data_IF_601506269812
#
_entry.id   IF_601506269812
#
_cell.length_a   1.000
_cell.length_b   1.000
_cell.length_c   1.000
_cell.angle_alpha   90.00
_cell.angle_beta   90.00
_cell.angle_gamma   90.00
#
_symmetry.space_group_name_H-M   'P 1'
#
loop_
_entity.id
_entity.type
_entity.pdbx_description
1 polymer ?
#
# COMPACT_ATOMS: atom_id res chain seq x y z
N UNK A 1 4.55 14.74 16.22
CA UNK A 1 4.95 14.01 14.83
C UNK A 1 5.31 13.05 14.85
N UNK A 2 5.81 12.05 13.85
CA UNK A 2 5.88 10.58 13.62
C UNK A 2 6.87 9.95 14.78
N UNK A 3 7.50 11.14 15.31
CA UNK A 3 8.63 10.75 16.78
C UNK A 3 7.77 10.50 17.67
N UNK A 4 6.81 11.45 18.34
CA UNK A 4 6.09 11.51 19.21
C UNK A 4 5.04 10.49 19.70
N UNK A 5 4.72 9.64 18.30
CA UNK A 5 4.12 8.63 18.44
C UNK A 5 4.58 7.64 18.58
N UNK A 6 5.65 6.98 17.99
CA UNK A 6 6.69 6.43 18.08
C UNK A 6 7.22 6.39 19.52
N UNK A 7 7.53 7.53 20.12
CA UNK A 7 7.67 7.61 21.77
C UNK A 7 6.71 7.00 22.36
N UNK A 8 5.07 7.30 22.24
CA UNK A 8 4.10 6.67 22.99
C UNK A 8 4.22 5.09 23.13
N UNK A 9 4.36 4.83 21.59
CA UNK A 9 4.25 3.09 21.00
C UNK A 9 5.49 2.66 22.28
N UNK A 10 7.00 3.04 22.38
CA UNK A 10 7.97 2.88 23.14
C UNK A 10 7.55 2.44 24.51
N UNK A 11 6.83 3.14 25.07
CA UNK A 11 6.10 3.37 26.31
C UNK A 11 5.04 2.11 26.52
N UNK A 12 4.02 1.43 25.55
CA UNK A 12 3.38 0.69 25.10
C UNK A 12 3.98 -0.83 25.43
N UNK A 13 5.34 -0.95 24.73
CA UNK A 13 6.23 -1.94 24.88
C UNK A 13 6.71 -2.00 25.95
N UNK A 14 7.16 -0.85 27.02
CA UNK A 14 7.86 -1.12 28.04
C UNK A 14 7.13 -1.56 29.33
N UNK A 15 5.87 -1.47 29.45
CA UNK A 15 4.54 -1.29 30.09
C UNK A 15 3.92 -2.83 29.62
N UNK A 16 3.99 -3.83 29.23
CA UNK A 16 3.77 -4.97 28.38
C UNK A 16 2.81 -4.92 27.44
N UNK A 17 2.37 -3.75 27.20
CA UNK A 17 1.14 -3.63 25.92
C UNK A 17 1.86 -3.48 24.13
N UNK A 18 2.36 -4.24 24.35
CA UNK A 18 3.14 -4.26 22.62
C UNK A 18 2.15 -4.25 21.82
N UNK A 19 1.03 -5.00 21.41
CA UNK A 19 0.12 -5.31 20.46
C UNK A 19 -1.04 -3.68 20.56
N UNK A 20 -1.24 -3.18 22.04
CA UNK A 20 -2.28 -2.27 21.57
C UNK A 20 -1.06 -0.85 21.19
N UNK A 21 0.04 -0.76 21.54
CA UNK A 21 1.46 0.29 21.00
C UNK A 21 0.75 0.20 19.46
N UNK A 22 1.03 -1.04 18.63
CA UNK A 22 1.78 -1.32 17.50
C UNK A 22 0.13 -1.26 16.58
N UNK A 23 -0.91 -1.83 17.47
CA UNK A 23 -1.81 -1.25 16.64
C UNK A 23 -2.37 0.34 16.34
N UNK A 24 -2.26 1.21 17.37
CA UNK A 24 -2.02 2.63 17.56
C UNK A 24 -1.39 3.25 17.12
N UNK A 25 -0.09 2.80 16.80
CA UNK A 25 1.02 3.20 15.76
C UNK A 25 0.04 3.35 14.31
N UNK A 26 0.03 2.01 14.30
CA UNK A 26 -0.58 1.68 12.54
C UNK A 26 -1.56 2.50 12.37
N UNK A 27 -2.73 2.90 12.99
CA UNK A 27 -3.73 3.93 13.20
C UNK A 27 -3.18 5.07 12.45
N UNK A 28 -2.37 5.92 13.47
CA UNK A 28 -1.90 7.35 13.18
C UNK A 28 -1.40 7.09 11.65
N UNK A 29 -0.33 6.02 11.11
CA UNK A 29 -0.22 5.89 9.58
C UNK A 29 -1.12 6.14 8.78
N UNK A 30 -2.20 5.08 9.11
CA UNK A 30 -3.12 4.81 8.24
C UNK A 30 -3.99 5.84 7.99
N UNK A 31 -4.25 6.77 9.31
CA UNK A 31 -4.95 8.90 8.86
C UNK A 31 -3.94 9.09 8.36
N UNK A 32 -2.40 9.30 8.42
CA UNK A 32 -1.82 9.83 7.59
C UNK A 32 -1.55 9.60 6.14
N UNK A 33 -1.82 8.40 5.62
CA UNK A 33 -1.99 8.02 4.35
C UNK A 33 -3.48 8.50 3.88
N UNK A 34 -4.07 7.96 4.47
CA UNK A 34 -5.45 8.16 4.00
C UNK A 34 -5.95 10.08 3.93
N UNK A 35 -5.00 11.15 4.47
CA UNK A 35 -5.21 12.58 4.24
C UNK A 35 -4.20 12.88 3.39
N UNK A 36 -3.24 12.42 2.99
CA UNK A 36 -2.59 12.87 1.60
C UNK A 36 -2.93 11.87 0.51
N UNK A 37 -4.21 10.63 0.44
CA UNK A 37 -4.85 10.51 -0.92
C UNK A 37 -5.96 11.32 -1.02
N UNK A 38 -6.38 11.52 -0.02
CA UNK A 38 -7.82 12.72 0.23
C UNK A 38 -7.40 13.84 -0.46
N UNK A 39 -6.44 14.48 -0.41
CA UNK A 39 -6.03 15.46 -0.62
C UNK A 39 -5.48 15.14 -2.14
N UNK A 40 -4.83 14.03 -2.49
CA UNK A 40 -4.51 13.76 -4.08
C UNK A 40 -5.73 13.61 -5.05
N UNK A 41 -7.03 12.67 -4.23
CA UNK A 41 -8.05 12.84 -5.07
C UNK A 41 -8.50 14.17 -5.27
N UNK A 42 -8.91 15.32 -4.57
CA UNK A 42 -9.75 16.32 -4.49
C UNK A 42 -9.03 16.97 -5.46
N UNK A 43 -7.52 17.26 -5.25
CA UNK A 43 -6.60 18.15 -6.28
C UNK A 43 -6.62 17.57 -7.58
N UNK A 44 -6.73 16.66 -7.54
CA UNK A 44 -6.21 15.66 -9.16
C UNK A 44 -7.30 15.49 -9.53
N UNK A 45 -8.45 14.76 -9.05
CA UNK A 45 -9.60 14.79 -10.12
C UNK A 45 -10.92 15.04 -9.24
N UNK A 46 -10.78 15.60 -8.90
CA UNK A 46 -12.29 16.94 -8.19
C UNK A 46 -11.83 18.47 -8.52
N UNK A 47 -11.17 18.79 -8.15
CA UNK A 47 -10.55 20.30 -8.74
C UNK A 47 -9.38 20.71 -9.61
N UNK A 48 -8.93 19.45 -10.44
CA UNK A 48 -8.55 19.94 -11.67
C UNK A 48 -9.43 20.00 -12.77
N UNK A 49 -9.24 21.44 -13.72
CA UNK A 49 -9.37 22.00 -14.37
C UNK A 49 -8.96 21.18 -15.60
N UNK A 50 -10.17 20.91 -16.24
CA UNK A 50 -9.91 20.35 -17.73
C UNK A 50 -8.83 21.11 -18.92
N UNK A 51 -8.53 22.45 -18.86
CA UNK A 51 -7.79 23.21 -19.60
C UNK A 51 -6.75 23.68 -18.96
N UNK A 52 -6.88 23.20 -17.69
CA UNK A 52 -5.45 23.36 -17.02
C UNK A 52 -4.47 22.60 -16.49
N UNK A 53 -5.35 21.14 -16.54
CA UNK A 53 -4.57 20.10 -16.22
C UNK A 53 -3.42 19.41 -17.41
N UNK A 54 -2.23 19.48 -16.44
CA UNK A 54 -0.91 19.04 -17.29
C UNK A 54 -0.82 17.27 -17.34
N UNK A 55 -1.74 16.67 -16.28
CA UNK A 55 -1.71 15.17 -16.27
C UNK A 55 -2.52 14.73 -17.30
N UNK A 56 -2.26 14.10 -18.35
CA UNK A 56 -3.31 13.25 -19.39
C UNK A 56 -3.73 11.98 -18.61
N UNK A 57 -3.20 11.74 -17.06
CA UNK A 57 -3.46 10.31 -16.39
C UNK A 57 -4.10 10.61 -15.31
N UNK A 58 -4.83 11.26 -14.87
CA UNK A 58 -4.66 11.58 -13.49
C UNK A 58 -5.16 10.82 -12.36
N UNK A 59 -6.22 9.95 -12.61
CA UNK A 59 -6.10 8.31 -11.98
C UNK A 59 -4.88 7.83 -11.82
N UNK A 60 -4.22 7.30 -12.66
CA UNK A 60 -3.32 6.69 -12.56
C UNK A 60 -1.91 7.40 -12.00
N UNK A 61 -1.92 8.52 -12.22
CA UNK A 61 -1.33 9.49 -11.18
C UNK A 61 -1.30 9.27 -9.60
N UNK A 62 -2.85 9.59 -9.14
CA UNK A 62 -3.23 9.27 -7.90
C UNK A 62 -3.17 7.86 -7.32
N UNK A 63 -2.90 7.27 -7.95
CA UNK A 63 -2.64 5.53 -7.45
C UNK A 63 -1.31 5.45 -7.11
N UNK A 64 -0.71 6.06 -8.21
CA UNK A 64 0.54 5.79 -7.98
C UNK A 64 1.28 6.48 -6.95
N UNK A 65 0.73 8.22 -6.66
CA UNK A 65 1.21 8.18 -5.57
C UNK A 65 0.98 7.94 -3.70
N UNK A 66 -0.52 6.97 -4.28
CA UNK A 66 -0.81 6.10 -3.26
C UNK A 66 0.16 5.45 -2.96
N UNK A 67 0.27 4.14 -3.83
CA UNK A 67 1.57 3.48 -3.68
C UNK A 67 3.08 4.09 -3.39
N UNK A 68 3.39 5.06 -3.57
CA UNK A 68 4.85 5.39 -3.18
C UNK A 68 4.55 6.18 -1.84
N UNK A 69 3.76 6.53 -1.16
CA UNK A 69 3.18 7.27 -0.06
C UNK A 69 3.48 5.77 0.68
N UNK A 70 2.54 5.23 0.44
CA UNK A 70 2.44 3.46 1.63
C UNK A 70 3.83 3.41 1.59
N UNK A 71 4.85 2.69 0.82
CA UNK A 71 5.56 2.38 0.67
C UNK A 71 6.86 3.14 1.30
N UNK A 72 6.71 4.67 1.00
CA UNK A 72 7.71 5.70 1.81
C UNK A 72 7.37 5.91 3.85
N UNK A 73 6.19 5.22 3.68
CA UNK A 73 5.80 4.92 4.97
C UNK A 73 6.77 4.25 5.83
N UNK A 74 6.60 3.08 4.94
CA UNK A 74 6.82 1.63 5.41
C UNK A 74 8.11 1.55 5.56
N UNK A 75 8.93 2.18 4.66
CA UNK A 75 10.24 1.98 4.79
C UNK A 75 10.92 3.36 5.90
N UNK A 76 9.87 4.26 6.02
CA UNK A 76 10.94 5.56 7.30
C UNK A 76 10.26 4.89 8.64
N UNK A 77 9.81 3.86 8.89
CA UNK A 77 9.51 3.43 9.96
C UNK A 77 9.89 1.65 10.21
N UNK A 78 10.47 1.21 8.97
CA UNK A 78 10.78 -0.72 9.19
C UNK A 78 11.69 -0.64 10.09
N UNK A 79 12.60 -0.07 10.37
CA UNK A 79 13.96 -0.39 11.20
C UNK A 79 13.37 -0.43 12.35
N UNK A 80 13.04 1.07 13.19
CA UNK A 80 12.29 1.33 14.56
C UNK A 80 11.09 0.06 14.66
N UNK A 81 9.96 -0.60 13.77
CA UNK A 81 9.18 -1.07 14.11
C UNK A 81 9.79 -2.53 14.19
N UNK A 82 11.28 -2.90 13.89
CA UNK A 82 11.70 -4.41 14.00
C UNK A 82 12.23 -4.17 15.27
N UNK A 83 13.09 -2.96 15.39
CA UNK A 83 13.74 -2.81 16.90
C UNK A 83 12.55 -2.87 18.14
N UNK A 84 11.39 -2.42 17.64
CA UNK A 84 10.64 -2.09 19.05
C UNK A 84 9.20 -3.64 19.47
N UNK A 85 9.18 -3.94 18.02
CA UNK A 85 8.17 -5.31 17.68
C UNK A 85 8.44 -6.14 17.21
N UNK A 86 10.12 -6.80 16.73
CA UNK A 86 10.58 -7.99 16.33
C UNK A 86 10.00 -7.67 14.89
N UNK A 87 9.67 -9.23 13.90
CA UNK A 87 9.69 -9.18 12.43
C UNK A 87 7.63 -9.42 12.67
N UNK A 88 7.13 -9.68 13.57
CA UNK A 88 5.93 -10.11 13.69
C UNK A 88 5.16 -8.72 14.18
N UNK A 89 5.86 -7.70 14.67
CA UNK A 89 5.67 -6.14 14.29
C UNK A 89 5.75 -5.97 12.38
N UNK A 90 6.78 -5.88 12.00
CA UNK A 90 6.90 -5.68 10.67
C UNK A 90 5.63 -7.03 9.78
N UNK A 91 5.34 -7.78 9.98
CA UNK A 91 4.23 -8.16 9.30
C UNK A 91 3.06 -7.72 9.79
N UNK A 92 2.51 -7.45 11.09
CA UNK A 92 1.24 -6.74 11.29
C UNK A 92 1.18 -4.76 10.79
N UNK A 93 2.46 -4.27 10.25
CA UNK A 93 2.43 -3.34 9.76
C UNK A 93 2.35 -3.33 8.34
N UNK A 94 2.96 -4.23 7.67
CA UNK A 94 2.78 -4.52 6.04
C UNK A 94 1.08 -4.55 5.91
N UNK A 95 0.49 -5.23 6.65
CA UNK A 95 -0.74 -5.67 7.21
C UNK A 95 -1.86 -5.01 7.59
N UNK A 96 -1.54 -3.60 7.95
CA UNK A 96 -2.40 -2.55 8.50
C UNK A 96 -2.09 -1.50 7.12
N UNK A 97 -0.64 -1.41 6.59
CA UNK A 97 -0.59 -0.45 5.75
C UNK A 97 -1.44 -1.05 4.56
N UNK A 98 -1.04 -2.25 3.94
CA UNK A 98 -1.89 -2.98 2.84
C UNK A 98 -3.42 -2.59 2.98
N UNK A 99 -3.92 -2.90 4.24
CA UNK A 99 -5.31 -2.54 4.32
C UNK A 99 -5.97 -1.65 3.36
N UNK A 100 -4.91 -0.59 4.55
CA UNK A 100 -5.08 1.00 4.01
C UNK A 100 -5.15 1.45 2.62
N UNK A 101 -4.14 0.94 2.11
CA UNK A 101 -3.63 0.96 0.46
C UNK A 101 -5.21 0.82 -0.38
N UNK A 102 -5.24 -0.70 0.31
CA UNK A 102 -6.67 -1.20 -0.66
C UNK A 102 -7.76 -0.51 -0.44
N UNK A 103 -8.12 0.33 0.96
CA UNK A 103 -9.52 1.06 1.11
C UNK A 103 -9.23 2.57 0.39
N UNK A 104 -7.87 2.95 0.10
CA UNK A 104 -7.63 4.63 -0.74
C UNK A 104 -7.85 3.94 -2.45
N UNK A 105 -7.03 2.81 -2.75
CA UNK A 105 -7.09 2.18 -3.83
C UNK A 105 -8.92 1.50 -4.59
N UNK A 106 -9.48 1.38 -3.80
CA UNK A 106 -10.75 0.99 -4.19
C UNK A 106 -11.21 2.58 -4.32
N UNK A 107 -11.31 3.12 -3.54
CA UNK A 107 -12.30 4.54 -3.61
C UNK A 107 -11.31 5.40 -5.24
N UNK A 108 -10.17 5.34 -5.57
CA UNK A 108 -9.71 5.63 -6.91
C UNK A 108 -10.06 5.26 -7.77
N UNK A 109 -9.95 3.87 -8.00
CA UNK A 109 -10.30 3.05 -8.82
C UNK A 109 -11.95 2.79 -9.04
N UNK A 110 -12.95 3.30 -8.29
CA UNK A 110 -14.46 3.49 -8.18
C UNK A 110 -14.83 4.26 -8.70
N UNK A 111 -13.73 5.71 -8.52
CA UNK A 111 -14.16 6.95 -9.82
C UNK A 111 -13.78 6.98 -10.82
N UNK A 112 -12.54 5.96 -11.18
CA UNK A 112 -11.71 5.57 -12.28
C UNK A 112 -13.07 4.77 -13.44
N UNK A 113 -13.29 4.31 -12.44
CA UNK A 113 -14.82 3.20 -12.97
C UNK A 113 -15.51 3.82 -14.04
N UNK A 114 -16.45 5.19 -12.73
CA UNK A 114 -17.36 5.88 -13.50
C UNK A 114 -17.36 6.86 -14.48
N UNK A 115 -16.08 7.36 -14.35
CA UNK A 115 -15.45 8.55 -15.74
C UNK A 115 -14.87 8.21 -16.57
N UNK A 116 -14.28 7.30 -17.15
CA UNK A 116 -14.47 5.90 -17.92
C UNK A 116 -15.51 5.17 -18.51
N UNK A 117 -16.52 5.38 -17.85
CA UNK A 117 -17.93 4.16 -18.25
C UNK A 117 -17.18 2.85 -18.16
N UNK A 118 -16.41 2.37 -17.45
CA UNK A 118 -16.11 1.06 -17.65
C UNK A 118 -17.02 0.45 -18.23
N UNK A 119 -18.00 0.26 -17.35
CA UNK A 119 -19.15 -0.83 -17.70
C UNK A 119 -20.27 -0.97 -18.87
N UNK A 120 -20.26 0.16 -19.35
CA UNK A 120 -20.80 0.44 -20.80
C UNK A 120 -20.13 -0.15 -21.44
N UNK A 121 -18.14 0.43 -21.73
CA UNK A 121 -17.66 0.24 -22.92
C UNK A 121 -17.47 -1.80 -22.76
N UNK A 122 -17.79 -2.33 -21.58
CA UNK A 122 -17.51 -3.86 -21.34
C UNK A 122 -18.94 -4.12 -22.40
N UNK A 123 -20.11 -3.67 -22.07
CA UNK A 123 -21.34 -4.10 -23.21
C UNK A 123 -20.78 -4.16 -24.75
N UNK A 124 -20.27 -2.50 -24.91
CA UNK A 124 -20.02 -2.58 -26.33
C UNK A 124 -19.00 -3.46 -26.86
N UNK A 125 -18.18 -4.32 -25.75
CA UNK A 125 -16.93 -4.85 -26.40
C UNK A 125 -17.47 -6.48 -26.49
N UNK A 126 -18.35 -6.63 -25.09
CA UNK A 126 -19.45 -7.50 -25.33
C UNK A 126 -20.31 -8.39 -26.78
N UNK A 127 -20.83 -7.14 -27.78
CA UNK A 127 -21.67 -7.11 -28.22
C UNK A 127 -20.18 -6.53 -29.94
N UNK A 128 -19.20 -7.02 -29.86
CA UNK A 128 -18.63 -6.72 -30.50
C UNK A 128 -18.13 -4.89 -31.49
N UNK A 129 -18.91 -4.25 -30.61
CA UNK A 129 -19.14 -2.94 -31.41
C UNK A 129 -18.30 -1.47 -30.42
N UNK A 130 -17.10 -2.03 -30.27
CA UNK A 130 -16.46 -1.35 -29.63
C UNK A 130 -15.16 -0.81 -30.45
N UNK A 131 -15.36 0.72 -30.26
CA UNK A 131 -14.19 1.39 -31.54
C UNK A 131 -13.32 1.43 -30.47
N UNK A 132 -12.02 0.89 -31.11
CA UNK A 132 -10.58 0.35 -31.14
C UNK A 132 -10.21 2.02 -30.48
N UNK A 133 -10.39 3.29 -31.44
CA UNK A 133 -9.75 4.42 -30.85
C UNK A 133 -9.65 4.65 -29.31
N UNK A 134 -10.97 4.42 -28.85
CA UNK A 134 -12.05 5.24 -27.20
C UNK A 134 -11.02 3.30 -26.60
N UNK A 135 -10.58 2.44 -27.02
CA UNK A 135 -10.40 1.37 -26.08
C UNK A 135 -8.80 1.49 -26.04
N UNK A 136 -7.90 2.17 -26.70
CA UNK A 136 -6.71 1.96 -26.92
C UNK A 136 -5.88 2.99 -25.65
N UNK A 137 -6.60 4.12 -25.19
CA UNK A 137 -5.64 4.82 -23.91
C UNK A 137 -6.76 3.78 -22.30
N UNK A 138 -7.55 3.69 -22.57
CA UNK A 138 -8.16 3.12 -21.63
C UNK A 138 -7.22 1.63 -21.04
N UNK A 139 -6.74 0.69 -22.75
CA UNK A 139 -5.85 0.03 -22.37
C UNK A 139 -4.76 0.40 -21.47
N UNK A 140 -4.04 1.52 -22.41
CA UNK A 140 -2.56 1.89 -22.04
C UNK A 140 -2.89 2.18 -20.51
N UNK A 141 -3.62 3.13 -19.63
CA UNK A 141 -3.98 3.27 -18.38
C UNK A 141 -4.01 1.88 -17.71
N UNK A 142 -4.74 1.03 -18.36
CA UNK A 142 -4.89 -0.04 -17.13
C UNK A 142 -3.41 -0.79 -17.08
N UNK A 143 -2.66 -0.93 -18.08
CA UNK A 143 -1.66 -1.56 -18.48
C UNK A 143 -0.20 -0.61 -17.44
N UNK A 144 -0.71 0.78 -17.54
CA UNK A 144 0.32 1.45 -16.23
C UNK A 144 -0.18 0.95 -15.33
N UNK A 145 -1.50 1.49 -14.50
CA UNK A 145 -1.74 0.70 -12.98
C UNK A 145 -1.74 -0.79 -13.15
N UNK A 146 -1.56 -1.47 -13.47
CA UNK A 146 -1.44 -3.08 -13.63
C UNK A 146 0.31 -3.04 -13.12
N UNK A 147 0.69 -2.05 -13.96
CA UNK A 147 2.57 -2.12 -13.51
C UNK A 147 2.97 -1.58 -12.31
N UNK A 148 2.01 -0.73 -12.32
CA UNK A 148 2.77 0.18 -10.92
C UNK A 148 2.01 -0.99 -9.54
N UNK A 149 0.90 -1.17 -10.14
CA UNK A 149 -0.10 -2.27 -8.62
C UNK A 149 1.11 -3.88 -8.63
N UNK A 150 2.21 -4.11 -9.45
CA UNK A 150 2.71 -4.92 -9.31
C UNK A 150 4.29 -4.43 -8.63
N UNK A 151 4.29 -3.52 -9.02
CA UNK A 151 5.85 -3.41 -8.52
C UNK A 151 5.70 -2.88 -6.90
N UNK A 152 4.71 -2.17 -6.58
CA UNK A 152 4.40 -1.92 -4.97
C UNK A 152 3.85 -3.24 -4.36
N UNK A 153 3.04 -4.62 -4.93
CA UNK A 153 2.94 -5.73 -4.54
C UNK A 153 4.36 -6.23 -4.57
N UNK A 154 5.35 -6.34 -5.29
CA UNK A 154 6.90 -6.98 -4.99
C UNK A 154 7.70 -6.31 -4.09
N UNK A 155 7.40 -5.22 -3.64
CA UNK A 155 8.51 -4.02 -2.72
C UNK A 155 7.71 -4.68 -1.44
N UNK A 156 6.43 -4.65 -1.47
CA UNK A 156 5.69 -4.96 -0.25
C UNK A 156 5.88 -6.43 0.39
N UNK A 157 5.85 -7.46 -0.63
CA UNK A 157 5.75 -8.45 -0.74
C UNK A 157 7.41 -8.93 -0.10
N UNK A 158 8.06 -8.55 -0.75
CA UNK A 158 10.05 -8.70 -0.50
C UNK A 158 10.22 -7.90 0.30
N UNK A 159 9.65 -7.12 1.22
CA UNK A 159 10.18 -6.70 2.69
C UNK A 159 9.55 -7.48 3.81
N UNK A 160 8.41 -8.17 3.44
CA UNK A 160 7.60 -8.91 4.45
C UNK A 160 8.44 -10.50 4.11
N UNK A 161 8.53 -11.00 2.81
CA UNK A 161 9.67 -12.20 2.92
C UNK A 161 11.11 -11.79 3.46
N UNK A 162 12.06 -11.20 3.18
CA UNK A 162 12.75 -10.76 3.74
C UNK A 162 13.26 -11.11 5.56
N UNK A 163 12.28 -10.40 5.76
CA UNK A 163 11.84 -10.43 7.54
C UNK A 163 11.68 -11.85 7.99
N UNK A 164 10.90 -12.40 7.65
CA UNK A 164 10.18 -14.22 7.69
C UNK A 164 11.37 -14.80 7.47
N UNK A 165 12.80 -14.64 6.75
CA UNK A 165 13.72 -15.24 5.78
C UNK A 165 14.32 -15.62 7.23
N UNK A 166 14.65 -14.08 7.28
CA UNK A 166 15.81 -14.10 8.52
C UNK A 166 15.39 -14.91 10.12
N UNK A 167 13.99 -14.95 10.48
CA UNK A 167 13.87 -15.48 11.48
C UNK A 167 13.92 -16.87 11.46
N UNK A 168 13.40 -17.47 10.45
CA UNK A 168 13.97 -19.04 9.83
C UNK A 168 15.67 -19.30 10.09
N UNK A 169 16.36 -18.20 9.25
CA UNK A 169 17.84 -18.30 9.75
C UNK A 169 18.71 -18.27 10.86
N UNK A 170 17.66 -17.70 11.52
CA UNK A 170 18.17 -17.85 13.17
C UNK A 170 17.19 -18.64 14.26
N UNK A 171 16.52 -19.25 13.10
CA UNK A 171 15.64 -20.56 13.97
C UNK A 171 17.27 -21.80 14.79
N UNK A 172 17.37 -21.68 16.02
CA UNK A 172 18.30 -22.69 16.48
C UNK A 172 17.87 -23.91 15.54
N UNK A 173 19.80 -24.60 15.77
CA UNK A 173 19.85 -25.96 15.09
C UNK A 173 19.98 -26.50 16.48
N UNK A 174 18.95 -27.26 16.90
CA UNK A 174 19.26 -27.83 18.07
C UNK A 174 18.04 -28.93 17.35
N UNK A 175 18.59 -30.24 17.80
CA UNK A 175 19.52 -30.99 18.11
C UNK A 175 19.54 -32.90 17.11
N UNK A 176 20.52 -32.89 16.69
CA UNK A 176 20.55 -34.21 16.23
C UNK A 176 22.17 -35.20 16.72
N UNK A 177 22.54 -34.27 17.52
CA UNK A 177 23.78 -34.77 18.25
C UNK A 177 24.11 -35.81 19.75
N UNK A 178 22.49 -36.46 19.84
CA UNK A 178 22.70 -37.14 21.28
C UNK A 178 21.99 -38.51 20.40
N UNK A 179 22.56 -39.73 19.72
CA UNK A 179 22.57 -41.10 19.81
C UNK A 179 23.98 -41.53 19.03
N UNK A 180 24.61 -41.78 20.04
CA UNK A 180 26.15 -42.89 20.11
C UNK A 180 26.00 -42.91 21.31
N UNK A 181 25.51 -44.43 22.07
CA UNK A 181 25.85 -45.10 22.73
C UNK A 181 26.35 -46.45 21.71
#
# INVERSE_FOLDING_TARGET
>A
SLEDVLGVAKLFVLVGKSEEGLSRFCDFLKSAIHKESAEDVRLLLIEADPAESTQDEPHVTCLTRLYESVAAYFDEVEETTSQLFGSQGIVSLAKHLQNQCDTEATRIVSRYTQERRLDEMMGLISQRSADARVLDPILDEKAIISQRSMRYFDFLSGRVYAVLEQDVAYAPQQTTDATKQ
#
